data_IF_839415575846
#
_entry.id   IF_839415575846
#
_cell.length_a   1.000
_cell.length_b   1.000
_cell.length_c   1.000
_cell.angle_alpha   90.00
_cell.angle_beta   90.00
_cell.angle_gamma   90.00
#
_symmetry.space_group_name_H-M   'P 1'
#
loop_
_entity.id
_entity.type
_entity.pdbx_description
1 polymer ?
#
# COMPACT_ATOMS: atom_id res chain seq x y z
N UNK A 1 -21.31 -47.14 -2.71
CA UNK A 1 -20.79 -48.23 -1.77
C UNK A 1 -19.37 -47.16 -1.58
N UNK A 2 -18.89 -46.48 -0.34
CA UNK A 2 -18.02 -46.05 -0.02
C UNK A 2 -16.44 -47.25 -0.29
N UNK A 3 -15.24 -46.68 -0.84
CA UNK A 3 -14.20 -47.14 -0.61
C UNK A 3 -13.30 -46.36 0.24
N UNK A 4 -13.25 -46.42 1.69
CA UNK A 4 -12.39 -46.12 2.87
C UNK A 4 -11.27 -46.26 2.15
N UNK A 5 -10.46 -45.59 1.79
CA UNK A 5 -8.90 -45.00 2.29
C UNK A 5 -8.26 -44.40 2.69
N UNK A 6 -8.16 -44.88 4.07
CA UNK A 6 -7.59 -44.10 5.43
C UNK A 6 -6.12 -43.83 5.09
N UNK A 7 -5.51 -42.51 5.40
CA UNK A 7 -4.24 -42.13 4.80
C UNK A 7 -3.84 -41.71 3.64
N UNK A 8 -4.41 -40.42 4.02
CA UNK A 8 -3.33 -39.32 3.09
C UNK A 8 -2.86 -39.18 1.27
N UNK A 9 -3.89 -39.32 0.92
CA UNK A 9 -4.71 -38.59 -0.04
C UNK A 9 -5.86 -37.31 -0.21
N UNK A 10 -5.62 -36.34 0.78
CA UNK A 10 -6.87 -35.46 1.24
C UNK A 10 -6.14 -35.26 -0.93
N UNK A 11 -7.67 -34.93 -1.53
CA UNK A 11 -7.94 -34.49 -3.01
C UNK A 11 -7.60 -32.88 -2.33
N UNK A 12 -6.33 -32.41 -3.17
CA UNK A 12 -5.50 -31.10 -3.30
C UNK A 12 -6.80 -29.96 -3.21
N UNK A 13 -7.72 -29.58 -2.49
CA UNK A 13 -8.62 -28.81 -2.22
C UNK A 13 -7.85 -27.55 -2.22
N UNK A 14 -7.71 -27.33 -3.53
CA UNK A 14 -6.94 -25.96 -3.93
C UNK A 14 -7.82 -24.53 -3.27
N UNK A 15 -7.49 -23.34 -2.73
CA UNK A 15 -8.18 -22.22 -2.32
C UNK A 15 -8.90 -21.43 -3.64
N UNK A 16 -10.32 -20.68 -3.83
CA UNK A 16 -10.78 -20.51 -5.00
C UNK A 16 -9.90 -19.19 -6.09
N UNK A 17 -9.31 -18.47 -5.08
CA UNK A 17 -7.98 -17.62 -5.32
C UNK A 17 -7.72 -18.76 -6.58
N UNK A 18 -6.92 -19.55 -6.33
CA UNK A 18 -5.75 -20.23 -7.14
C UNK A 18 -6.79 -21.46 -8.33
N UNK A 19 -7.88 -21.87 -8.00
CA UNK A 19 -8.36 -22.64 -8.97
C UNK A 19 -8.76 -21.80 -10.29
N UNK A 20 -8.98 -20.49 -10.20
CA UNK A 20 -9.13 -19.57 -11.14
C UNK A 20 -7.90 -18.79 -11.96
N UNK A 21 -6.71 -19.48 -12.02
CA UNK A 21 -5.94 -19.60 -12.93
C UNK A 21 -5.74 -20.74 -14.02
N UNK A 22 -5.80 -20.68 -14.93
CA UNK A 22 -6.48 -21.54 -16.18
C UNK A 22 -4.75 -22.52 -16.50
N UNK A 23 -4.06 -21.61 -16.18
CA UNK A 23 -2.05 -22.19 -16.47
C UNK A 23 -2.04 -23.14 -14.83
N UNK A 24 -2.63 -22.91 -14.18
CA UNK A 24 -2.72 -24.15 -13.12
C UNK A 24 -3.12 -24.63 -12.79
N UNK A 25 -4.67 -24.73 -12.46
CA UNK A 25 -5.87 -26.09 -13.46
C UNK A 25 -5.22 -26.59 -14.64
N UNK A 26 -4.55 -26.12 -15.71
CA UNK A 26 -3.99 -26.95 -16.42
C UNK A 26 -2.94 -28.01 -15.71
N UNK A 27 -1.83 -27.25 -15.38
CA UNK A 27 -1.10 -27.99 -14.93
C UNK A 27 -1.70 -28.91 -14.50
N UNK A 28 -2.41 -28.89 -13.51
CA UNK A 28 -2.64 -29.81 -12.09
C UNK A 28 -3.22 -31.07 -12.91
N UNK A 29 -4.33 -30.90 -13.83
CA UNK A 29 -4.61 -31.91 -14.66
C UNK A 29 -4.14 -32.76 -15.90
N UNK A 30 -3.06 -31.94 -15.98
CA UNK A 30 -1.86 -32.74 -16.85
C UNK A 30 -0.99 -33.54 -15.99
N UNK A 31 -0.95 -33.32 -14.95
CA UNK A 31 -0.63 -33.89 -14.15
C UNK A 31 -0.38 -35.11 -13.52
N UNK A 32 -2.23 -34.73 -13.20
CA UNK A 32 -3.16 -36.16 -12.74
C UNK A 32 -3.20 -37.29 -13.45
N UNK A 33 -2.96 -36.95 -14.58
CA UNK A 33 -3.11 -38.03 -16.21
C UNK A 33 -2.08 -38.44 -16.47
N UNK A 34 -0.54 -37.79 -16.30
CA UNK A 34 0.54 -38.36 -16.58
C UNK A 34 0.86 -39.50 -15.42
N UNK A 35 0.33 -39.04 -14.06
CA UNK A 35 0.45 -40.07 -13.09
C UNK A 35 -0.41 -40.93 -13.83
N UNK A 36 -1.58 -41.32 -14.06
CA UNK A 36 -2.72 -42.19 -14.47
C UNK A 36 -1.85 -43.33 -16.02
N UNK A 37 -1.56 -42.58 -16.68
CA UNK A 37 -0.72 -42.45 -17.61
C UNK A 37 0.79 -43.59 -17.41
N UNK A 38 1.23 -43.29 -16.17
CA UNK A 38 2.43 -44.34 -15.83
C UNK A 38 1.92 -45.12 -14.49
N UNK A 39 2.20 -46.51 -15.37
CA UNK A 39 1.66 -47.68 -14.71
C UNK A 39 2.28 -48.04 -14.10
N UNK A 40 2.12 -47.77 -12.86
CA UNK A 40 2.70 -47.82 -11.23
C UNK A 40 3.73 -48.87 -10.75
N UNK A 41 4.53 -49.09 -11.86
CA UNK A 41 5.30 -50.41 -11.26
C UNK A 41 6.68 -50.13 -10.05
N UNK A 42 6.64 -48.36 -11.47
CA UNK A 42 8.37 -48.21 -10.70
C UNK A 42 8.66 -47.49 -9.40
N UNK A 43 8.95 -47.50 -8.08
CA UNK A 43 9.39 -46.99 -7.31
C UNK A 43 9.53 -45.53 -7.35
N UNK A 44 10.34 -45.43 -7.87
CA UNK A 44 11.63 -44.47 -8.22
C UNK A 44 10.65 -43.40 -8.89
N UNK A 45 9.77 -43.63 -9.64
CA UNK A 45 9.08 -42.46 -10.58
C UNK A 45 7.96 -42.11 -9.58
N UNK A 46 7.53 -43.08 -9.03
CA UNK A 46 6.52 -42.55 -7.82
C UNK A 46 6.94 -41.43 -6.60
N UNK A 47 8.05 -41.29 -6.10
CA UNK A 47 9.06 -40.85 -5.35
C UNK A 47 9.09 -39.82 -5.63
N UNK A 48 9.53 -39.25 -7.15
CA UNK A 48 9.55 -38.22 -7.64
C UNK A 48 8.35 -37.52 -8.16
N UNK A 49 7.35 -37.95 -8.47
CA UNK A 49 6.41 -37.66 -8.38
C UNK A 49 5.93 -37.05 -7.96
N UNK A 50 5.37 -37.85 -6.25
CA UNK A 50 5.00 -36.91 -4.56
C UNK A 50 6.12 -36.06 -4.58
N UNK A 51 7.15 -35.97 -4.52
CA UNK A 51 7.85 -35.05 -4.54
C UNK A 51 7.90 -33.32 -5.12
N UNK A 52 7.74 -33.78 -6.72
CA UNK A 52 6.93 -32.48 -7.74
C UNK A 52 5.46 -32.41 -6.85
N UNK A 53 4.68 -32.88 -6.68
CA UNK A 53 3.16 -33.02 -5.91
C UNK A 53 3.42 -32.14 -4.87
N UNK A 54 4.10 -32.40 -4.04
CA UNK A 54 4.46 -31.71 -2.63
C UNK A 54 4.98 -30.33 -3.26
N UNK A 55 5.98 -30.13 -3.86
CA UNK A 55 6.67 -28.22 -4.37
C UNK A 55 5.18 -27.99 -4.85
N UNK A 56 4.77 -28.18 -6.13
CA UNK A 56 3.54 -27.54 -6.81
C UNK A 56 2.41 -27.14 -5.52
N UNK A 57 1.92 -27.97 -4.20
CA UNK A 57 1.09 -27.69 -3.10
C UNK A 57 1.67 -26.43 -2.52
N UNK A 58 3.13 -26.61 -1.89
CA UNK A 58 3.52 -25.54 -1.13
C UNK A 58 3.70 -23.96 -2.42
N UNK A 59 4.09 -24.49 -4.03
CA UNK A 59 3.93 -23.14 -4.39
C UNK A 59 2.68 -22.77 -4.52
N UNK A 60 1.50 -23.31 -4.85
CA UNK A 60 -0.01 -22.74 -4.56
C UNK A 60 -0.47 -22.01 -2.98
N UNK A 61 0.47 -22.58 -2.04
CA UNK A 61 -0.06 -22.50 -0.46
C UNK A 61 0.65 -21.06 -0.53
N UNK A 62 2.08 -20.50 -1.06
CA UNK A 62 2.55 -19.26 -0.76
C UNK A 62 1.76 -18.07 -1.73
N UNK A 63 1.69 -18.77 -3.06
CA UNK A 63 0.73 -17.79 -3.88
C UNK A 63 -0.31 -17.00 -2.96
N UNK A 64 -1.52 -18.12 -2.42
CA UNK A 64 -2.41 -17.97 -2.00
C UNK A 64 -2.37 -16.81 -0.73
N UNK A 65 -1.16 -17.38 0.02
CA UNK A 65 -0.94 -16.33 1.26
C UNK A 65 -0.33 -14.96 0.96
N UNK A 66 0.50 -14.65 -0.25
CA UNK A 66 0.47 -13.83 -1.04
C UNK A 66 -0.37 -12.58 -1.22
N UNK A 67 -1.55 -13.30 -1.88
CA UNK A 67 -2.98 -12.65 -2.51
C UNK A 67 -3.88 -12.31 -1.28
N UNK A 68 -4.21 -13.19 -0.45
CA UNK A 68 -5.08 -13.59 0.62
C UNK A 68 -4.61 -12.44 1.72
N UNK A 69 -3.36 -11.97 2.30
CA UNK A 69 -2.61 -11.38 3.10
C UNK A 69 -1.77 -10.35 2.99
N UNK A 70 -0.64 -10.51 1.70
CA UNK A 70 0.45 -9.37 1.38
C UNK A 70 -0.64 -8.17 0.55
N UNK A 71 -1.10 -8.65 -0.57
CA UNK A 71 -1.70 -7.66 -1.78
C UNK A 71 -2.47 -6.26 -0.75
N UNK A 72 -3.75 -7.15 0.30
CA UNK A 72 -4.68 -6.42 0.77
C UNK A 72 -3.74 -5.18 1.74
N UNK A 73 -3.04 -5.78 2.40
CA UNK A 73 -2.25 -5.15 3.42
C UNK A 73 -1.08 -3.88 2.52
N UNK A 74 -0.86 -4.09 1.78
CA UNK A 74 0.32 -3.28 0.38
C UNK A 74 -1.11 -2.17 -0.09
N UNK A 75 -1.75 -2.48 -0.53
CA UNK A 75 -2.77 -1.86 -1.16
C UNK A 75 -3.42 -0.98 0.12
N UNK A 76 -3.85 -1.16 1.01
CA UNK A 76 -4.22 -0.23 1.99
C UNK A 76 -3.53 0.65 2.63
N UNK A 77 -1.90 0.49 3.20
CA UNK A 77 -1.19 1.25 3.06
C UNK A 77 -0.53 1.97 2.40
N UNK A 78 -0.54 1.64 0.96
CA UNK A 78 -0.78 2.81 -0.08
C UNK A 78 -1.96 3.62 -0.32
N UNK A 79 -3.15 3.40 -0.48
CA UNK A 79 -4.13 4.17 -0.23
C UNK A 79 -4.37 4.79 0.94
N UNK A 80 -3.87 4.71 2.14
CA UNK A 80 -3.64 5.60 3.83
C UNK A 80 -2.30 6.78 3.13
N UNK A 81 -1.59 6.20 2.70
CA UNK A 81 -0.31 6.89 2.53
C UNK A 81 -0.11 8.14 1.23
N UNK A 82 -1.71 7.52 0.37
CA UNK A 82 -1.87 8.76 -0.59
C UNK A 82 -3.28 9.85 -0.10
N UNK A 83 -4.02 9.27 0.73
CA UNK A 83 -4.79 9.73 1.35
C UNK A 83 -5.04 11.01 2.77
N UNK A 84 -3.75 10.43 3.10
CA UNK A 84 -2.94 11.27 4.02
C UNK A 84 -1.85 12.32 4.05
N UNK A 85 -0.71 11.82 3.38
CA UNK A 85 0.04 12.88 2.41
C UNK A 85 -0.40 13.82 1.71
N UNK A 86 -1.38 13.37 0.91
CA UNK A 86 -2.16 14.44 0.16
C UNK A 86 -3.34 15.39 0.64
N UNK A 87 -3.48 14.91 1.93
CA UNK A 87 -4.37 16.10 2.31
C UNK A 87 -3.80 16.48 3.14
N UNK A 88 -2.87 16.23 3.87
CA UNK A 88 -1.40 16.81 4.11
C UNK A 88 -0.71 18.03 3.62
N UNK A 89 -0.48 17.57 2.15
CA UNK A 89 0.16 18.81 1.09
C UNK A 89 -0.76 19.81 0.85
N UNK A 90 -1.85 18.82 1.13
CA UNK A 90 -3.37 20.36 0.67
C UNK A 90 -3.15 21.09 1.65
N UNK A 91 -3.55 20.81 2.81
CA UNK A 91 -3.70 21.57 4.39
C UNK A 91 -2.18 22.34 4.63
N UNK A 92 -1.39 22.00 3.84
CA UNK A 92 -0.06 22.98 3.82
C UNK A 92 -0.21 23.90 2.94
N UNK A 93 -0.85 24.17 1.60
CA UNK A 93 -0.68 24.68 0.58
C UNK A 93 -1.31 25.34 1.07
N UNK A 94 -2.93 25.14 1.49
CA UNK A 94 -4.00 26.48 1.89
C UNK A 94 -3.32 27.33 3.31
N UNK A 95 -2.69 26.84 4.02
CA UNK A 95 -2.11 27.41 4.86
C UNK A 95 -0.95 28.62 4.83
N UNK A 96 -0.57 28.18 3.82
CA UNK A 96 0.65 28.89 2.57
C UNK A 96 -0.11 29.99 2.01
N UNK A 97 -0.93 29.39 1.01
CA UNK A 97 -2.02 30.67 0.54
C UNK A 97 -2.59 31.68 1.62
N UNK A 98 -3.04 31.29 2.42
CA UNK A 98 -3.67 32.18 3.85
C UNK A 98 -2.42 33.02 4.01
N UNK A 99 -1.34 32.55 4.17
CA UNK A 99 -0.50 33.30 5.34
C UNK A 99 0.17 33.99 4.25
N UNK A 100 0.28 34.11 2.74
CA UNK A 100 0.83 34.64 1.50
C UNK A 100 0.00 36.08 1.80
N UNK A 101 -1.66 35.78 1.70
CA UNK A 101 -3.23 36.72 1.76
C UNK A 101 -2.33 37.93 3.16
N UNK A 102 -2.51 37.00 4.31
CA UNK A 102 -2.15 37.47 5.65
C UNK A 102 -1.24 38.84 5.40
N UNK A 103 -0.13 38.43 4.79
CA UNK A 103 1.36 39.22 4.54
C UNK A 103 1.07 40.18 3.69
N UNK A 104 0.51 40.79 2.52
CA UNK A 104 0.08 41.08 1.31
C UNK A 104 -0.47 42.04 2.22
N UNK A 105 -1.77 42.35 2.74
CA UNK A 105 -2.81 42.71 3.76
C UNK A 105 -1.77 43.17 4.85
N UNK A 106 -0.89 43.02 5.21
CA UNK A 106 -0.11 43.69 6.33
C UNK A 106 0.66 44.78 5.64
N UNK A 107 1.64 44.19 4.32
CA UNK A 107 2.45 45.17 3.98
C UNK A 107 1.45 46.37 3.64
N UNK A 108 0.27 45.57 2.86
CA UNK A 108 -0.83 46.90 2.00
C UNK A 108 -1.45 47.95 3.18
N UNK A 109 -1.39 47.48 4.37
CA UNK A 109 -1.83 48.04 5.27
C UNK A 109 -0.78 48.95 6.05
N UNK A 110 0.28 48.14 6.14
CA UNK A 110 1.45 49.17 6.57
C UNK A 110 2.08 50.65 5.58
N UNK A 111 2.13 50.05 4.08
CA UNK A 111 1.98 51.26 3.22
C UNK A 111 1.00 52.39 3.16
N UNK A 112 -0.33 51.97 3.67
CA UNK A 112 -1.24 53.14 3.98
C UNK A 112 -1.27 54.09 4.70
N UNK A 113 -0.49 53.36 5.83
CA UNK A 113 -0.53 54.35 7.16
C UNK A 113 0.71 55.73 6.76
N UNK A 114 0.28 56.66 7.58
CA UNK A 114 0.47 57.97 7.48
C UNK A 114 1.75 58.35 8.25
N UNK A 115 2.79 58.47 8.16
CA UNK A 115 4.27 58.27 8.96
C UNK A 115 4.24 59.27 10.28
N UNK A 116 2.76 60.10 10.65
CA UNK A 116 3.25 60.86 11.31
C UNK A 116 2.41 60.48 12.92
N UNK A 117 1.85 59.44 12.77
CA UNK A 117 1.10 58.47 13.94
C UNK A 117 1.78 57.24 14.20
N UNK A 118 2.97 57.54 15.04
CA UNK A 118 3.90 56.52 15.35
C UNK A 118 3.42 55.31 16.08
N UNK A 119 2.18 55.31 16.97
CA UNK A 119 1.79 53.50 17.58
C UNK A 119 0.90 53.34 16.25
N UNK A 120 0.00 53.48 15.64
CA UNK A 120 -0.05 52.56 14.15
C UNK A 120 0.58 51.42 13.55
N UNK A 121 1.83 52.85 13.31
CA UNK A 121 3.22 52.37 12.51
C UNK A 121 3.88 51.68 13.62
N UNK A 122 4.02 51.33 14.72
CA UNK A 122 4.78 50.12 15.63
C UNK A 122 3.70 49.02 15.89
N UNK A 123 2.70 49.16 16.22
CA UNK A 123 1.33 48.04 15.48
C UNK A 123 1.50 47.45 14.24
N UNK A 124 1.67 48.05 13.56
CA UNK A 124 1.75 47.42 12.11
C UNK A 124 3.13 46.82 12.03
N UNK A 125 4.15 47.43 12.42
CA UNK A 125 5.40 46.75 12.27
C UNK A 125 5.49 45.35 12.76
N UNK A 126 4.57 44.95 14.49
CA UNK A 126 4.79 44.09 15.22
C UNK A 126 3.85 42.88 14.25
N UNK A 127 3.08 43.00 13.78
CA UNK A 127 1.84 42.56 13.01
C UNK A 127 2.95 41.54 12.07
N UNK A 128 3.95 42.63 10.97
CA UNK A 128 4.41 42.44 10.38
C UNK A 128 5.57 41.15 10.82
N UNK A 129 6.26 41.81 11.92
CA UNK A 129 7.36 40.26 12.36
C UNK A 129 6.72 39.35 13.27
N UNK A 130 5.45 39.35 13.97
CA UNK A 130 4.90 37.93 13.72
C UNK A 130 4.65 37.14 12.87
N UNK A 131 3.92 37.53 11.68
CA UNK A 131 3.88 36.72 10.35
C UNK A 131 5.24 36.15 9.70
N UNK A 132 6.40 36.97 10.01
CA UNK A 132 7.57 36.31 9.46
C UNK A 132 8.02 35.82 9.99
N UNK A 133 8.20 35.70 11.76
CA UNK A 133 8.59 34.72 12.61
C UNK A 133 7.57 33.54 12.65
N UNK A 134 6.70 33.35 11.97
CA UNK A 134 5.59 32.31 11.72
C UNK A 134 6.78 31.36 10.62
N UNK A 135 6.83 32.18 9.53
CA UNK A 135 7.60 31.74 8.08
C UNK A 135 8.76 31.29 8.24
N UNK A 136 9.73 31.57 9.18
CA UNK A 136 10.87 30.83 9.94
C UNK A 136 10.84 29.69 10.64
N UNK A 137 9.84 29.50 11.35
CA UNK A 137 9.11 28.22 11.81
C UNK A 137 8.94 27.13 10.68
N UNK A 138 7.92 27.49 10.09
CA UNK A 138 7.87 26.40 8.61
C UNK A 138 8.82 25.59 7.75
N UNK A 139 10.28 26.72 7.56
CA UNK A 139 10.99 26.16 6.88
C UNK A 139 12.06 24.73 7.58
N UNK A 140 12.12 24.90 9.42
CA UNK A 140 12.51 24.67 9.99
C UNK A 140 11.68 22.91 10.14
N UNK A 141 10.59 22.49 10.37
CA UNK A 141 10.53 21.51 9.87
C UNK A 141 10.07 20.40 8.87
N UNK A 142 10.49 20.93 7.70
CA UNK A 142 10.76 20.62 6.92
C UNK A 142 12.45 19.67 6.33
N UNK A 143 12.92 19.68 7.29
CA UNK A 143 14.49 19.04 7.57
C UNK A 143 14.43 18.08 8.49
#
# INVERSE_FOLDING_TARGET
MAVILDGSLQSLEFSEAIKDSPAFRNLTVSMNNMWHDLDSSDSTANKAYSSISDALAQIVHLNKTLIEYSYPVLRVSLESFVKKELHGINESRQRFEQMSSDFDEAITKKASLNKTKTKELHDAKNSLMAIGTVNKKTKRLTT
#
